data_IF_039147697968
#
_entry.id   IF_039147697968
#
_cell.length_a   1.000
_cell.length_b   1.000
_cell.length_c   1.000
_cell.angle_alpha   90.00
_cell.angle_beta   90.00
_cell.angle_gamma   90.00
#
_symmetry.space_group_name_H-M   'P 1'
#
loop_
_entity.id
_entity.type
_entity.pdbx_description
1 polymer ?
#
# COMPACT_ATOMS: atom_id res chain seq x y z
N UNK A 1 -22.60 12.87 62.20
CA UNK A 1 -21.46 12.25 61.53
C UNK A 1 -22.15 11.29 60.73
N UNK A 2 -22.84 11.50 59.15
CA UNK A 2 -22.79 11.00 58.18
C UNK A 2 -21.04 10.81 57.20
N UNK A 3 -21.43 8.92 57.44
CA UNK A 3 -20.61 8.29 56.84
C UNK A 3 -21.27 7.91 55.14
N UNK A 4 -20.00 8.21 54.64
CA UNK A 4 -20.40 8.15 53.03
C UNK A 4 -19.52 7.20 52.48
N UNK A 5 -20.30 6.02 52.40
CA UNK A 5 -19.82 4.49 51.95
C UNK A 5 -19.21 5.34 50.42
N UNK A 6 -18.37 5.53 49.91
CA UNK A 6 -17.26 5.41 49.04
C UNK A 6 -17.45 3.60 47.90
N UNK A 7 -18.72 3.20 46.86
CA UNK A 7 -18.52 2.26 46.19
C UNK A 7 -17.33 2.23 45.40
N UNK A 8 -16.00 1.57 45.55
CA UNK A 8 -15.34 1.64 44.63
C UNK A 8 -15.83 0.50 43.75
N UNK A 9 -16.41 0.41 42.12
CA UNK A 9 -16.87 -0.37 41.24
C UNK A 9 -15.24 -0.73 40.85
N UNK A 10 -14.97 -2.20 41.27
CA UNK A 10 -13.99 -3.09 40.51
C UNK A 10 -14.36 -3.12 39.29
N UNK A 11 -13.50 -2.55 38.19
CA UNK A 11 -13.87 -2.68 37.06
C UNK A 11 -12.85 -4.09 36.37
N UNK A 12 -13.35 -5.29 36.32
CA UNK A 12 -13.24 -6.58 36.28
C UNK A 12 -12.21 -5.95 34.79
N UNK A 13 -10.68 -6.45 34.69
CA UNK A 13 -10.12 -6.96 33.66
C UNK A 13 -11.02 -7.39 32.56
N UNK A 14 -11.47 -6.69 31.56
CA UNK A 14 -11.76 -7.78 30.32
C UNK A 14 -10.93 -8.55 29.51
N UNK A 15 -11.10 -9.60 29.94
CA UNK A 15 -10.26 -10.71 29.01
C UNK A 15 -9.89 -10.21 28.05
N UNK A 16 -7.98 -10.46 27.96
CA UNK A 16 -7.68 -10.06 26.67
C UNK A 16 -8.42 -11.08 25.79
N UNK A 17 -9.67 -11.44 25.05
CA UNK A 17 -10.22 -11.69 24.22
C UNK A 17 -10.18 -11.26 22.34
N UNK A 18 -9.19 -11.81 21.82
CA UNK A 18 -9.26 -11.95 20.54
C UNK A 18 -8.69 -10.24 19.62
N UNK A 19 -7.97 -9.61 20.23
CA UNK A 19 -7.73 -8.02 20.11
C UNK A 19 -7.30 -8.18 18.27
N UNK A 20 -6.62 -9.73 17.79
CA UNK A 20 -6.58 -9.53 16.63
C UNK A 20 -7.61 -9.98 15.58
N UNK A 21 -7.96 -10.35 15.92
CA UNK A 21 -9.57 -10.72 15.01
C UNK A 21 -10.07 -9.54 15.13
N UNK A 22 -10.13 -8.96 16.25
CA UNK A 22 -11.09 -7.46 16.17
C UNK A 22 -9.81 -6.19 15.07
N UNK A 23 -8.72 -6.79 15.43
CA UNK A 23 -8.00 -5.69 14.09
C UNK A 23 -8.04 -5.95 12.76
N UNK A 24 -8.24 -7.23 12.41
CA UNK A 24 -8.33 -7.76 10.84
C UNK A 24 -9.66 -7.62 10.66
N UNK A 25 -10.75 -7.89 11.50
CA UNK A 25 -11.71 -7.50 11.13
C UNK A 25 -12.13 -5.67 10.62
N UNK A 26 -11.83 -5.18 11.53
CA UNK A 26 -12.01 -3.49 11.19
C UNK A 26 -10.90 -3.35 9.68
N UNK A 27 -9.67 -4.27 9.93
CA UNK A 27 -9.19 -3.78 8.97
C UNK A 27 -9.62 -4.24 7.21
N UNK A 28 -10.42 -5.21 7.09
CA UNK A 28 -10.98 -5.77 6.48
C UNK A 28 -11.96 -4.64 5.86
N UNK A 29 -12.97 -4.51 6.97
CA UNK A 29 -14.35 -3.08 6.76
C UNK A 29 -13.70 -2.30 6.03
N UNK A 30 -12.51 -1.45 6.33
CA UNK A 30 -11.93 -0.27 5.81
C UNK A 30 -11.25 -0.50 4.69
N UNK A 31 -10.87 -2.13 3.74
CA UNK A 31 -10.50 -2.31 2.42
C UNK A 31 -11.04 -2.24 1.67
N UNK A 32 -12.56 -2.65 2.34
CA UNK A 32 -13.26 -2.81 1.73
C UNK A 32 -14.70 -2.00 1.00
N UNK A 33 -14.68 -0.91 2.45
CA UNK A 33 -15.62 0.44 1.82
C UNK A 33 -14.61 1.45 1.35
N UNK A 34 -13.30 1.34 1.61
CA UNK A 34 -12.60 2.37 0.51
C UNK A 34 -12.52 1.58 -0.94
N UNK A 35 -12.27 0.51 -0.93
CA UNK A 35 -12.26 0.05 -2.61
C UNK A 35 -13.39 -0.79 -3.09
N UNK A 36 -14.54 -0.82 -2.85
CA UNK A 36 -15.86 -1.17 -3.31
C UNK A 36 -16.42 0.00 -4.36
N UNK A 37 -16.63 1.06 -3.96
CA UNK A 37 -16.84 1.99 -4.97
C UNK A 37 -15.94 2.34 -6.61
N UNK A 38 -14.73 1.92 -6.19
CA UNK A 38 -14.11 1.87 -7.72
C UNK A 38 -14.27 0.98 -8.24
N UNK A 39 -13.89 -0.42 -7.55
CA UNK A 39 -14.30 -1.80 -8.77
C UNK A 39 -15.51 -1.75 -8.66
N UNK A 40 -16.49 -1.68 -7.60
CA UNK A 40 -17.82 -2.17 -8.29
C UNK A 40 -18.55 -1.44 -9.60
N UNK A 41 -17.75 0.20 -9.73
CA UNK A 41 -17.82 0.88 -10.80
C UNK A 41 -17.35 0.57 -12.00
N UNK A 42 -16.19 0.49 -11.57
CA UNK A 42 -15.41 -0.38 -13.08
C UNK A 42 -15.40 -1.64 -13.49
N UNK A 43 -16.25 -2.62 -12.47
CA UNK A 43 -16.32 -3.92 -13.55
C UNK A 43 -17.81 -4.01 -14.41
N UNK A 44 -18.86 -2.46 -13.88
CA UNK A 44 -20.02 -2.54 -14.59
C UNK A 44 -19.73 -1.71 -15.77
N UNK A 45 -18.44 -1.18 -15.92
CA UNK A 45 -18.11 0.04 -17.25
C UNK A 45 -18.32 1.58 -16.86
N UNK A 46 -18.58 1.81 -15.41
CA UNK A 46 -19.05 3.16 -15.38
C UNK A 46 -18.52 3.95 -14.23
N UNK A 47 -16.64 3.45 -14.51
CA UNK A 47 -16.00 4.41 -13.00
C UNK A 47 -15.74 5.83 -13.85
N UNK A 48 -15.87 6.04 -15.06
CA UNK A 48 -14.91 7.44 -15.45
C UNK A 48 -16.55 8.13 -15.36
N UNK A 49 -17.92 7.85 -15.68
CA UNK A 49 -18.69 8.37 -15.12
C UNK A 49 -19.10 8.56 -13.45
N UNK A 50 -18.60 7.86 -12.63
CA UNK A 50 -18.93 7.86 -11.24
C UNK A 50 -18.22 8.37 -10.36
N UNK A 51 -16.72 7.97 -10.71
CA UNK A 51 -15.71 8.41 -9.84
C UNK A 51 -15.53 10.36 -9.79
N UNK A 52 -15.86 10.56 -8.83
CA UNK A 52 -15.78 12.50 -8.70
C UNK A 52 -14.74 12.85 -9.33
N UNK A 53 -14.68 14.18 -9.58
CA UNK A 53 -14.27 15.06 -10.27
C UNK A 53 -14.50 16.03 -10.31
N UNK A 54 -13.35 17.34 -9.52
CA UNK A 54 -13.23 18.54 -9.05
C UNK A 54 -13.01 19.57 -10.06
N UNK A 55 -13.56 20.54 -9.57
CA UNK A 55 -12.65 21.98 -10.52
C UNK A 55 -11.35 22.15 -10.51
N UNK A 56 -10.89 21.74 -9.61
CA UNK A 56 -9.55 21.99 -9.20
C UNK A 56 -8.38 20.52 -9.59
N UNK A 57 -8.94 19.99 -10.08
CA UNK A 57 -8.41 18.50 -10.71
C UNK A 57 -7.97 18.97 -12.34
N UNK A 58 -8.49 19.68 -13.14
CA UNK A 58 -8.25 20.48 -14.44
C UNK A 58 -8.05 19.01 -15.38
N UNK A 59 -7.05 18.38 -15.92
CA UNK A 59 -6.94 17.73 -16.63
C UNK A 59 -6.20 16.12 -15.92
N UNK A 60 -6.31 16.00 -14.84
CA UNK A 60 -6.26 15.22 -14.20
C UNK A 60 -6.98 14.08 -14.16
N UNK A 61 -8.40 14.29 -14.64
CA UNK A 61 -9.58 13.79 -14.59
C UNK A 61 -9.36 12.68 -15.96
N UNK A 62 -8.53 12.83 -16.47
CA UNK A 62 -7.94 11.92 -17.76
C UNK A 62 -7.32 10.18 -17.03
N UNK A 63 -6.37 10.96 -16.08
CA UNK A 63 -5.65 9.87 -15.05
C UNK A 63 -6.48 9.08 -14.12
N UNK A 64 -7.02 10.07 -13.16
CA UNK A 64 -7.82 9.71 -12.19
C UNK A 64 -8.41 7.86 -11.70
N UNK A 65 -9.23 7.42 -12.95
CA UNK A 65 -9.83 6.39 -13.19
C UNK A 65 -8.66 5.54 -12.49
N UNK A 66 -7.40 5.60 -13.86
CA UNK A 66 -6.40 4.14 -13.84
C UNK A 66 -5.67 4.97 -12.89
N UNK A 67 -5.38 6.35 -12.22
CA UNK A 67 -4.69 5.72 -10.57
C UNK A 67 -5.76 5.70 -9.69
N UNK A 68 -6.84 5.70 -9.27
CA UNK A 68 -7.90 4.94 -8.30
C UNK A 68 -8.05 3.54 -8.62
N UNK A 69 -8.30 2.85 -9.77
CA UNK A 69 -7.62 1.54 -10.13
C UNK A 69 -6.75 0.67 -9.61
N UNK A 70 -5.55 1.66 -10.19
CA UNK A 70 -4.13 1.07 -9.95
C UNK A 70 -3.80 0.70 -8.63
N UNK A 71 -3.91 1.60 -7.75
CA UNK A 71 -3.83 2.36 -5.85
C UNK A 71 -4.43 1.32 -5.53
N UNK A 72 -5.93 0.93 -5.58
CA UNK A 72 -6.67 -0.11 -5.05
C UNK A 72 -6.48 -1.17 -5.40
N UNK A 73 -6.05 -1.90 -6.43
CA UNK A 73 -5.43 -3.31 -6.67
C UNK A 73 -3.92 -3.32 -5.66
N UNK A 74 -3.11 -2.77 -6.20
CA UNK A 74 -2.29 -2.51 -5.47
C UNK A 74 -2.31 -2.92 -3.70
N UNK A 75 -3.01 -2.21 -3.13
CA UNK A 75 -3.42 -2.09 -1.77
C UNK A 75 -4.52 -3.65 -1.26
N UNK A 76 -4.98 -3.52 -2.16
CA UNK A 76 -6.19 -5.09 -1.94
C UNK A 76 -5.42 -6.39 -2.48
N UNK A 77 -4.71 -6.40 -3.20
CA UNK A 77 -3.73 -8.18 -4.05
C UNK A 77 -3.56 -8.76 -2.83
N UNK A 78 -2.56 -8.33 -2.23
CA UNK A 78 -1.98 -9.81 -1.14
C UNK A 78 -3.15 -10.27 0.16
N UNK A 79 -4.43 -9.40 0.07
CA UNK A 79 -5.56 -10.10 0.87
C UNK A 79 -6.33 -10.80 -0.52
N UNK A 80 -6.09 -10.76 -1.70
CA UNK A 80 -6.95 -11.35 -2.61
C UNK A 80 -6.52 -12.25 -3.08
N UNK A 81 -4.99 -11.98 -2.80
CA UNK A 81 -4.18 -14.10 -3.07
C UNK A 81 -4.13 -15.03 -2.23
N UNK A 82 -4.78 -14.75 -0.88
CA UNK A 82 -5.19 -15.45 -0.28
C UNK A 82 -6.12 -16.18 -0.65
N UNK A 83 -6.87 -16.32 -1.64
CA UNK A 83 -8.01 -17.26 -2.24
C UNK A 83 -9.42 -16.91 -1.46
N UNK A 84 -10.47 -17.80 -1.77
CA UNK A 84 -11.91 -17.90 -1.55
C UNK A 84 -11.31 -18.94 -0.70
N UNK A 85 -12.29 -18.71 0.61
CA UNK A 85 -12.69 -19.87 1.87
C UNK A 85 -14.02 -19.64 2.07
N UNK A 86 -14.53 -21.16 3.34
CA UNK A 86 -15.52 -20.92 3.70
C UNK A 86 -16.00 -19.80 4.86
N UNK A 87 -14.84 -19.19 5.34
CA UNK A 87 -15.15 -18.25 6.31
C UNK A 87 -16.07 -16.80 5.71
N UNK A 88 -16.58 -16.06 6.63
CA UNK A 88 -17.34 -14.86 5.85
C UNK A 88 -16.40 -14.22 5.44
N UNK A 89 -15.31 -13.71 6.09
CA UNK A 89 -13.66 -12.93 5.03
C UNK A 89 -13.57 -13.65 3.68
N UNK A 90 -13.59 -15.13 3.42
CA UNK A 90 -13.52 -15.90 2.54
C UNK A 90 -14.57 -15.61 1.58
N UNK A 91 -15.89 -15.58 1.70
CA UNK A 91 -16.64 -15.19 0.56
C UNK A 91 -16.37 -14.13 0.35
N UNK A 92 -16.69 -12.99 1.22
CA UNK A 92 -16.30 -11.61 0.92
C UNK A 92 -15.02 -11.17 0.11
N UNK A 93 -14.16 -11.74 0.22
CA UNK A 93 -12.98 -11.88 -0.34
C UNK A 93 -13.27 -12.65 -2.26
N UNK A 94 -14.11 -13.17 -2.17
CA UNK A 94 -14.35 -13.85 -3.20
C UNK A 94 -14.97 -13.17 -4.15
N UNK A 95 -16.04 -12.66 -3.87
CA UNK A 95 -16.53 -11.31 -4.10
C UNK A 95 -15.55 -9.89 -4.98
N UNK A 96 -14.45 -9.97 -3.82
CA UNK A 96 -14.07 -8.26 -4.29
C UNK A 96 -12.62 -9.47 -5.55
N UNK A 97 -12.27 -10.67 -5.71
CA UNK A 97 -11.67 -10.87 -6.70
C UNK A 97 -12.23 -11.23 -8.04
N UNK A 98 -13.58 -11.34 -7.64
CA UNK A 98 -14.40 -11.52 -8.83
C UNK A 98 -14.75 -10.04 -9.67
N UNK A 99 -14.83 -8.92 -8.56
CA UNK A 99 -15.24 -7.58 -9.08
C UNK A 99 -13.56 -7.37 -9.64
N UNK A 100 -12.59 -7.53 -9.14
CA UNK A 100 -11.42 -7.23 -9.64
C UNK A 100 -10.94 -7.80 -11.08
N UNK A 101 -11.24 -9.03 -11.51
CA UNK A 101 -11.15 -9.24 -12.65
C UNK A 101 -11.81 -8.89 -13.40
N UNK A 102 -13.00 -8.20 -13.27
CA UNK A 102 -13.96 -7.86 -14.02
C UNK A 102 -13.33 -6.53 -14.38
N UNK A 103 -13.04 -5.60 -13.59
CA UNK A 103 -12.09 -4.28 -13.56
C UNK A 103 -11.42 -4.66 -14.39
N UNK A 104 -9.99 -5.34 -14.42
CA UNK A 104 -9.21 -5.64 -15.03
C UNK A 104 -9.43 -5.71 -16.44
N UNK A 105 -10.71 -6.70 -16.86
CA UNK A 105 -11.07 -6.80 -18.13
C UNK A 105 -11.55 -5.97 -19.02
N UNK A 106 -12.61 -4.54 -17.75
CA UNK A 106 -13.07 -3.43 -18.40
C UNK A 106 -11.70 -2.80 -18.85
N UNK A 107 -11.02 -2.60 -17.96
CA UNK A 107 -10.07 -1.58 -17.90
C UNK A 107 -8.95 -1.33 -19.11
N UNK A 108 -8.93 -2.66 -19.25
CA UNK A 108 -7.81 -3.13 -20.53
C UNK A 108 -8.65 -3.75 -22.13
N UNK A 109 -9.91 -4.01 -22.03
CA UNK A 109 -10.09 -3.91 -23.28
C UNK A 109 -10.51 -2.69 -24.29
N UNK A 110 -10.06 -2.17 -25.31
CA UNK A 110 -10.04 -1.18 -26.11
C UNK A 110 -11.73 -0.84 -26.57
N UNK A 111 -12.57 -2.01 -25.94
CA UNK A 111 -14.09 -1.34 -26.58
C UNK A 111 -15.15 -1.30 -25.34
N UNK A 112 -14.27 -1.18 -24.43
CA UNK A 112 -14.70 -0.94 -23.33
C UNK A 112 -15.27 0.68 -22.97
N UNK A 113 -15.88 0.92 -22.53
CA UNK A 113 -15.93 2.45 -22.21
C UNK A 113 -15.41 2.84 -21.51
N UNK A 114 -14.95 2.03 -20.31
CA UNK A 114 -13.98 2.47 -19.36
C UNK A 114 -12.54 1.87 -20.06
N UNK A 115 -12.18 1.67 -20.89
CA UNK A 115 -10.76 1.81 -21.32
C UNK A 115 -10.06 2.79 -20.73
N UNK A 116 -9.00 2.55 -20.00
CA UNK A 116 -7.96 3.23 -19.28
C UNK A 116 -7.10 4.15 -20.16
N UNK A 117 -6.41 5.01 -19.54
CA UNK A 117 -5.76 5.61 -19.48
C UNK A 117 -4.03 5.26 -19.76
N UNK A 118 -3.32 4.09 -20.88
CA UNK A 118 -2.18 3.36 -20.48
C UNK A 118 -0.87 4.58 -20.43
N UNK A 119 -1.19 5.23 -21.79
CA UNK A 119 0.09 5.71 -22.42
C UNK A 119 0.33 7.22 -22.98
N UNK A 120 -0.68 7.99 -22.40
CA UNK A 120 -1.16 10.15 -22.62
C UNK A 120 -0.84 10.47 -21.42
N UNK A 121 0.31 11.15 -21.33
CA UNK A 121 0.83 11.96 -20.35
C UNK A 121 1.34 10.98 -19.00
N UNK A 122 2.79 11.86 -18.34
CA UNK A 122 3.58 11.19 -17.71
C UNK A 122 2.96 10.78 -16.52
N UNK A 123 1.92 10.92 -15.73
CA UNK A 123 1.43 9.95 -14.94
C UNK A 123 0.42 8.71 -15.54
N UNK A 124 -0.06 8.92 -16.30
CA UNK A 124 -0.57 7.43 -16.90
C UNK A 124 1.29 5.83 -16.88
N UNK A 125 2.62 6.66 -16.86
CA UNK A 125 3.36 5.75 -16.26
C UNK A 125 3.33 5.25 -14.61
N UNK A 126 3.05 6.17 -13.88
CA UNK A 126 2.48 5.87 -12.36
C UNK A 126 1.76 4.85 -12.01
N UNK A 127 0.30 5.39 -13.14
CA UNK A 127 -0.80 4.39 -12.53
C UNK A 127 -0.60 3.01 -13.19
N UNK A 128 0.11 2.98 -14.48
CA UNK A 128 -0.04 1.68 -15.06
C UNK A 128 1.19 1.14 -13.92
N UNK A 129 2.00 1.29 -13.87
CA UNK A 129 2.82 0.98 -12.33
C UNK A 129 2.56 0.16 -11.73
N UNK A 130 1.50 1.24 -10.35
CA UNK A 130 0.46 0.45 -9.40
C UNK A 130 -0.21 -0.49 -10.01
N UNK A 131 -0.79 -0.38 -11.07
CA UNK A 131 -1.66 -1.98 -11.36
C UNK A 131 -0.23 -3.09 -11.78
N UNK A 132 0.60 -2.96 -12.65
CA UNK A 132 1.35 -4.04 -12.76
C UNK A 132 1.27 -4.83 -11.09
N UNK A 133 1.85 -3.78 -10.42
CA UNK A 133 2.65 -4.07 -8.65
C UNK A 133 1.26 -4.93 -7.99
N UNK A 134 0.25 -4.28 -8.42
CA UNK A 134 -1.02 -4.98 -7.87
C UNK A 134 -1.10 -6.86 -8.24
N UNK A 135 -1.12 -6.90 -9.89
CA UNK A 135 -0.74 -8.05 -10.83
C UNK A 135 0.09 -8.54 -9.96
N UNK A 136 1.52 -8.46 -9.83
CA UNK A 136 2.64 -9.04 -9.02
C UNK A 136 2.59 -9.40 -7.57
N UNK A 137 1.33 -8.90 -6.87
CA UNK A 137 1.26 -9.45 -5.63
C UNK A 137 0.35 -10.25 -5.64
N UNK A 138 -0.99 -10.64 -6.51
CA UNK A 138 -2.16 -11.45 -6.68
C UNK A 138 -1.58 -11.83 -8.26
N UNK A 139 -0.83 -12.82 -8.00
CA UNK A 139 -0.66 -13.75 -9.37
C UNK A 139 -1.98 -14.46 -9.80
N UNK A 140 -2.28 -15.46 -8.87
CA UNK A 140 -3.02 -16.74 -8.76
C UNK A 140 -4.45 -15.86 -8.95
N UNK A 141 -4.67 -14.92 -8.57
CA UNK A 141 -6.84 -14.42 -7.72
C UNK A 141 -6.59 -13.18 -9.38
N UNK A 142 -5.71 -12.88 -9.37
CA UNK A 142 -5.65 -11.80 -10.60
C UNK A 142 -5.55 -12.38 -12.15
N UNK A 143 -4.06 -12.59 -12.20
CA UNK A 143 -3.66 -12.88 -13.62
C UNK A 143 -3.96 -14.30 -13.76
N UNK A 144 -4.12 -14.91 -12.79
CA UNK A 144 -3.98 -16.46 -13.30
C UNK A 144 -5.70 -17.01 -13.45
N UNK A 145 -6.84 -16.04 -13.53
CA UNK A 145 -8.24 -16.00 -13.17
C UNK A 145 -8.68 -15.28 -15.05
N UNK A 146 -7.93 -14.35 -15.35
CA UNK A 146 -7.73 -14.00 -16.48
C UNK A 146 -7.54 -14.83 -17.89
N UNK A 147 -8.95 -14.84 -18.78
CA UNK A 147 -8.99 -15.50 -20.08
C UNK A 147 -7.42 -14.99 -20.88
N UNK A 148 -7.34 -15.83 -22.07
CA UNK A 148 -6.08 -15.69 -23.07
C UNK A 148 -6.35 -14.15 -23.32
N UNK A 149 -7.41 -14.19 -23.96
CA UNK A 149 -8.15 -12.45 -24.69
C UNK A 149 -7.45 -11.59 -23.51
N UNK A 150 -8.03 -11.71 -21.95
CA UNK A 150 -7.61 -10.33 -21.26
C UNK A 150 -6.81 -10.94 -20.86
N UNK A 151 -5.60 -11.53 -20.43
CA UNK A 151 -3.97 -11.53 -20.37
C UNK A 151 -3.42 -10.64 -21.34
N UNK A 152 -3.61 -10.47 -22.64
CA UNK A 152 -2.93 -10.35 -24.17
C UNK A 152 -2.98 -8.67 -23.99
N UNK A 153 -4.62 -8.30 -23.67
CA UNK A 153 -5.09 -7.02 -23.04
C UNK A 153 -4.12 -6.46 -22.18
N UNK A 154 -4.31 -6.81 -20.95
CA UNK A 154 -3.36 -6.30 -19.62
C UNK A 154 -1.99 -6.37 -20.38
N UNK A 155 -1.55 -7.45 -21.04
CA UNK A 155 0.33 -7.18 -21.50
C UNK A 155 0.17 -6.20 -22.87
N UNK A 156 -0.48 -5.76 -23.77
CA UNK A 156 -0.76 -4.79 -24.52
C UNK A 156 -0.80 -3.25 -23.64
N UNK A 157 -1.85 -3.15 -22.79
CA UNK A 157 -1.66 -2.06 -22.14
C UNK A 157 -0.40 -1.59 -21.05
N UNK A 158 0.11 -2.53 -20.76
CA UNK A 158 1.47 -3.12 -19.92
C UNK A 158 2.40 -2.20 -20.60
N UNK A 159 2.30 -2.54 -21.92
CA UNK A 159 3.74 -2.67 -23.08
C UNK A 159 3.19 -1.48 -23.85
N UNK A 160 2.30 -0.84 -23.83
CA UNK A 160 1.76 0.87 -24.23
C UNK A 160 2.64 1.61 -23.54
N UNK A 161 2.59 1.57 -22.24
CA UNK A 161 3.38 2.50 -21.08
C UNK A 161 5.17 2.77 -22.04
N UNK A 162 5.75 1.87 -22.25
CA UNK A 162 7.15 2.13 -22.81
C UNK A 162 7.30 2.99 -23.24
N UNK A 163 6.22 3.77 -24.25
CA UNK A 163 6.08 5.05 -24.72
C UNK A 163 6.54 6.49 -23.72
N UNK A 164 6.37 6.24 -22.29
CA UNK A 164 6.76 7.33 -21.60
C UNK A 164 7.85 7.11 -20.97
N UNK A 165 8.59 8.47 -20.69
CA UNK A 165 10.16 8.34 -20.46
C UNK A 165 9.82 8.75 -18.69
N UNK A 166 10.27 7.75 -18.21
CA UNK A 166 10.46 8.33 -16.51
C UNK A 166 11.28 9.25 -16.14
N UNK A 167 11.21 10.19 -14.77
CA UNK A 167 12.39 11.38 -14.38
C UNK A 167 13.29 10.48 -13.95
N UNK A 168 14.42 10.92 -13.39
CA UNK A 168 15.36 10.50 -12.83
C UNK A 168 15.38 10.75 -11.68
N UNK A 169 14.70 9.93 -11.04
CA UNK A 169 14.05 9.52 -9.67
C UNK A 169 13.11 8.69 -9.24
N UNK A 170 12.04 8.35 -8.25
CA UNK A 170 11.50 6.95 -8.16
C UNK A 170 10.98 6.87 -9.41
N UNK A 171 10.44 7.51 -10.27
CA UNK A 171 9.86 7.21 -11.59
C UNK A 171 10.80 5.94 -11.96
N UNK A 172 11.50 6.04 -12.03
CA UNK A 172 12.32 4.50 -12.20
C UNK A 172 11.85 3.50 -12.16
N UNK A 173 12.05 3.33 -10.47
CA UNK A 173 10.96 1.93 -10.52
C UNK A 173 9.49 1.71 -10.91
N UNK A 174 8.69 3.08 -11.26
CA UNK A 174 7.47 2.48 -12.14
C UNK A 174 7.81 1.66 -13.33
N UNK A 175 8.59 2.56 -14.09
CA UNK A 175 9.28 1.62 -15.55
C UNK A 175 9.78 -0.31 -15.23
N UNK A 176 10.69 -0.07 -13.69
CA UNK A 176 11.38 -1.21 -13.78
C UNK A 176 9.89 -2.37 -13.29
N UNK A 177 8.97 -1.76 -12.31
CA UNK A 177 7.82 -2.82 -12.15
C UNK A 177 7.11 -3.15 -12.88
N UNK A 178 6.78 -2.43 -14.24
CA UNK A 178 5.89 -2.64 -15.18
C UNK A 178 6.98 -3.65 -16.40
N UNK A 179 8.42 -3.43 -16.19
CA UNK A 179 9.22 -4.56 -16.55
C UNK A 179 9.18 -5.85 -15.51
N UNK A 180 9.29 -5.69 -14.64
CA UNK A 180 8.87 -6.90 -13.63
C UNK A 180 7.77 -7.58 -14.00
N UNK A 181 6.51 -6.82 -14.15
CA UNK A 181 5.18 -7.70 -14.21
C UNK A 181 5.35 -8.30 -15.84
N UNK A 182 6.00 -7.85 -16.81
CA UNK A 182 6.01 -8.54 -17.77
C UNK A 182 7.03 -9.73 -18.20
N UNK A 183 8.04 -8.99 -17.48
CA UNK A 183 9.22 -10.66 -17.07
C UNK A 183 8.32 -11.91 -16.68
N UNK A 184 7.20 -11.51 -15.41
CA UNK A 184 7.02 -12.76 -14.47
C UNK A 184 5.93 -13.15 -15.38
N UNK A 185 4.92 -12.62 -15.94
CA UNK A 185 3.48 -13.03 -17.24
C UNK A 185 3.82 -13.64 -17.99
N UNK A 186 4.59 -13.16 -18.69
CA UNK A 186 5.17 -13.10 -20.50
C UNK A 186 6.39 -14.21 -20.44
N UNK A 187 7.39 -13.90 -19.60
CA UNK A 187 8.75 -14.40 -19.74
C UNK A 187 9.87 -13.29 -20.66
N UNK A 188 8.95 -12.20 -20.68
CA UNK A 188 10.28 -11.12 -21.77
C UNK A 188 9.97 -9.62 -21.22
N UNK A 189 10.77 -9.02 -20.96
CA UNK A 189 10.77 -7.85 -20.76
C UNK A 189 12.20 -7.04 -21.19
N UNK A 190 12.32 -5.59 -20.69
CA UNK A 190 13.22 -4.88 -20.76
C UNK A 190 14.12 -4.85 -19.74
N UNK A 191 15.31 -5.65 -20.08
CA UNK A 191 16.11 -5.79 -18.70
C UNK A 191 17.00 -4.46 -18.33
N UNK A 192 17.49 -3.87 -19.37
CA UNK A 192 18.14 -2.24 -19.18
C UNK A 192 17.36 -1.99 -18.26
N UNK A 193 15.77 -1.28 -18.27
CA UNK A 193 15.23 -0.48 -17.57
C UNK A 193 15.48 -1.06 -15.81
N UNK A 194 15.08 -2.04 -16.05
CA UNK A 194 15.18 -3.22 -14.90
C UNK A 194 16.14 -2.59 -13.67
N UNK A 195 17.40 -3.07 -14.94
CA UNK A 195 19.23 -2.44 -14.08
C UNK A 195 19.20 -1.44 -14.06
N UNK A 196 19.11 -0.41 -15.15
CA UNK A 196 19.19 0.99 -14.76
C UNK A 196 18.19 1.81 -13.38
N UNK A 197 16.91 0.92 -13.34
CA UNK A 197 16.50 1.86 -12.31
C UNK A 197 16.88 1.18 -10.46
N UNK A 198 17.61 0.08 -10.80
CA UNK A 198 18.00 -0.41 -9.34
C UNK A 198 19.25 0.16 -9.00
N UNK A 199 20.02 -0.31 -10.36
CA UNK A 199 21.12 0.74 -10.08
C UNK A 199 21.55 1.69 -9.60
N UNK A 200 20.04 2.65 -9.97
CA UNK A 200 20.39 4.18 -9.73
C UNK A 200 19.74 4.18 -8.01
N UNK A 201 18.89 3.38 -7.43
CA UNK A 201 18.20 3.17 -6.16
C UNK A 201 19.37 3.00 -5.37
N UNK A 202 20.48 1.95 -5.83
CA UNK A 202 21.80 1.49 -4.87
C UNK A 202 22.65 2.49 -4.86
N UNK A 203 22.50 3.29 -5.78
CA UNK A 203 23.53 4.88 -5.69
C UNK A 203 22.80 6.02 -5.04
N UNK A 204 21.51 5.84 -4.77
CA UNK A 204 20.74 7.08 -3.98
C UNK A 204 20.75 6.67 -2.54
N UNK A 205 21.13 5.35 -2.17
CA UNK A 205 20.78 4.91 -0.62
C UNK A 205 21.95 5.93 -0.06
N UNK A 206 21.09 6.58 0.92
CA UNK A 206 21.57 7.98 2.00
C UNK A 206 22.04 7.25 3.86
N UNK A 207 22.27 6.10 3.18
CA UNK A 207 22.29 5.48 5.49
C UNK A 207 20.73 5.15 5.55
N UNK A 208 21.32 4.59 6.89
CA UNK A 208 20.24 4.54 8.33
C UNK A 208 18.61 3.88 7.06
N UNK A 209 18.99 3.31 6.12
CA UNK A 209 17.31 2.36 5.57
C UNK A 209 16.87 3.52 5.06
N UNK A 210 17.34 4.19 4.26
CA UNK A 210 16.82 5.69 3.58
C UNK A 210 17.83 5.67 2.52
N UNK A 211 16.31 5.78 1.07
CA UNK A 211 16.74 6.39 -0.19
C UNK A 211 16.75 7.71 0.05
N UNK A 212 17.26 8.63 -0.91
CA UNK A 212 16.61 9.56 -1.66
C UNK A 212 16.16 9.43 -2.98
N UNK A 213 15.49 10.35 -3.00
CA UNK A 213 14.29 10.75 -4.34
C UNK A 213 15.30 11.09 -5.47
N UNK A 214 15.51 10.38 -6.00
CA UNK A 214 16.94 10.58 -7.08
C UNK A 214 18.19 11.13 -6.02
N UNK A 215 18.93 12.30 -6.36
CA UNK A 215 20.26 12.08 -5.58
C UNK A 215 19.86 12.87 -4.60
N UNK A 216 18.61 13.34 -3.81
CA UNK A 216 18.41 14.69 -2.85
C UNK A 216 17.39 13.71 -1.90
N UNK A 217 17.80 13.98 -0.74
CA UNK A 217 17.31 13.83 0.18
C UNK A 217 15.60 14.62 0.35
N UNK A 218 14.56 14.34 0.71
CA UNK A 218 13.22 14.81 0.58
C UNK A 218 12.41 14.18 1.89
N UNK A 219 12.49 15.24 3.17
CA UNK A 219 11.57 14.55 4.25
C UNK A 219 10.01 14.30 3.75
N UNK A 220 9.82 13.09 3.11
CA UNK A 220 8.81 12.47 3.10
C UNK A 220 8.28 11.39 2.82
N UNK A 221 7.40 10.69 3.16
CA UNK A 221 7.17 9.63 3.38
C UNK A 221 7.50 8.60 1.28
N UNK A 222 7.89 9.20 0.66
CA UNK A 222 7.89 8.30 -0.50
C UNK A 222 9.29 7.11 -0.76
N UNK A 223 9.80 6.89 0.67
CA UNK A 223 10.41 5.86 0.74
C UNK A 223 10.01 4.52 0.72
N UNK A 224 8.41 5.10 1.59
CA UNK A 224 7.64 4.17 1.85
C UNK A 224 6.29 3.50 0.88
N UNK A 225 5.45 5.02 0.00
CA UNK A 225 4.58 5.19 -0.89
C UNK A 225 5.31 4.08 -1.79
N UNK A 226 6.79 4.04 -2.37
CA UNK A 226 6.98 4.23 -4.07
C UNK A 226 8.64 3.03 -3.64
N UNK A 227 9.31 4.09 -2.95
CA UNK A 227 10.91 3.45 -3.52
C UNK A 227 11.04 1.90 -3.08
N UNK A 228 10.31 1.66 -1.52
CA UNK A 228 11.28 0.51 -1.32
C UNK A 228 10.49 -0.62 -1.38
N UNK A 229 8.79 -0.55 -1.27
CA UNK A 229 8.13 -1.68 -1.60
C UNK A 229 8.31 -2.03 -3.18
N UNK A 230 7.75 -1.24 -4.54
CA UNK A 230 8.90 -1.25 -5.23
C UNK A 230 10.13 -1.77 -5.79
N UNK A 231 11.15 -1.39 -4.81
CA UNK A 231 12.31 -2.18 -5.04
C UNK A 231 11.93 -3.45 -4.83
N UNK A 232 11.81 -4.13 -3.42
CA UNK A 232 11.35 -5.06 -2.83
C UNK A 232 10.75 -6.28 -4.04
N UNK A 233 9.88 -5.36 -4.61
CA UNK A 233 8.98 -6.34 -5.36
C UNK A 233 9.98 -6.49 -7.13
N UNK A 234 10.76 -5.62 -7.47
CA UNK A 234 11.02 -5.70 -8.35
C UNK A 234 12.55 -7.17 -8.79
N UNK A 235 13.30 -6.62 -7.64
CA UNK A 235 14.15 -7.45 -6.66
C UNK A 235 13.80 -9.35 -6.25
N UNK A 236 12.24 -9.06 -6.03
CA UNK A 236 11.81 -10.45 -5.68
C UNK A 236 11.59 -11.56 -7.18
N UNK A 237 11.08 -10.83 -8.27
CA UNK A 237 11.27 -10.59 -9.49
C UNK A 237 12.77 -11.05 -9.90
N UNK A 238 13.45 -10.42 -10.09
CA UNK A 238 15.35 -10.18 -10.44
C UNK A 238 15.46 -12.21 -9.97
N UNK A 239 15.32 -12.40 -8.39
CA UNK A 239 15.56 -13.73 -8.13
C UNK A 239 15.13 -14.69 -8.68
N UNK A 240 13.97 -14.58 -8.58
CA UNK A 240 12.76 -15.91 -9.29
C UNK A 240 13.63 -15.80 -10.68
N UNK A 241 13.92 -14.87 -11.39
CA UNK A 241 14.21 -15.17 -12.81
C UNK A 241 15.89 -15.30 -12.83
N UNK A 242 16.11 -16.21 -11.45
CA UNK A 242 17.80 -15.90 -11.23
C UNK A 242 18.74 -15.02 -12.18
N UNK A 243 18.96 -13.81 -11.93
CA UNK A 243 18.99 -12.76 -12.47
C UNK A 243 19.80 -12.56 -11.86
N UNK A 244 21.16 -11.19 -11.96
CA UNK A 244 22.30 -11.24 -11.18
C UNK A 244 21.76 -10.23 -10.48
N UNK A 245 21.09 -9.49 -10.33
CA UNK A 245 20.47 -8.29 -9.38
C UNK A 245 19.63 -8.77 -8.41
N UNK A 246 19.23 -10.02 -8.68
CA UNK A 246 18.84 -10.78 -7.10
C UNK A 246 19.51 -10.89 -5.91
N UNK A 247 20.43 -10.72 -6.39
CA UNK A 247 21.31 -11.22 -5.19
C UNK A 247 21.75 -9.85 -4.26
N UNK A 248 21.09 -8.71 -4.89
CA UNK A 248 21.31 -7.77 -3.42
C UNK A 248 19.85 -7.87 -2.85
N UNK A 249 19.16 -9.27 -2.73
CA UNK A 249 17.84 -8.96 -2.08
C UNK A 249 18.24 -8.71 -0.69
N UNK A 250 19.31 -9.31 0.16
CA UNK A 250 18.87 -9.55 1.33
C UNK A 250 19.88 -7.94 1.78
N UNK A 251 20.44 -7.35 1.12
CA UNK A 251 21.16 -5.95 0.92
C UNK A 251 19.44 -5.53 1.12
N UNK A 252 19.16 -5.12 0.11
CA UNK A 252 17.37 -4.10 0.29
C UNK A 252 16.74 -4.46 1.17
N UNK A 253 16.33 -5.82 1.71
CA UNK A 253 15.77 -6.11 3.06
C UNK A 253 16.06 -5.50 4.55
N UNK A 254 17.64 -5.75 4.46
CA UNK A 254 17.95 -5.06 6.12
C UNK A 254 17.67 -3.49 5.55
N UNK A 255 18.06 -2.97 4.51
CA UNK A 255 17.77 -1.45 4.48
C UNK A 255 16.32 -0.94 4.89
N UNK A 256 14.90 -2.05 4.43
CA UNK A 256 13.45 -2.06 4.36
C UNK A 256 12.95 -2.28 5.82
N UNK A 257 14.10 -2.96 6.64
CA UNK A 257 13.90 -3.45 8.27
C UNK A 257 13.90 -2.31 9.14
N UNK A 258 15.07 -1.63 8.60
CA UNK A 258 15.59 -0.19 9.43
C UNK A 258 14.31 0.74 9.34
N UNK A 259 14.12 0.92 7.98
CA UNK A 259 12.84 1.99 7.28
C UNK A 259 12.02 1.63 8.41
N UNK A 260 11.58 0.62 8.22
CA UNK A 260 10.36 -0.27 8.96
C UNK A 260 10.41 -0.25 10.38
N UNK A 261 11.57 -0.20 10.97
CA UNK A 261 11.82 0.27 12.67
C UNK A 261 11.54 1.51 12.80
N UNK A 262 12.20 2.26 11.77
CA UNK A 262 11.68 3.79 12.37
C UNK A 262 10.62 4.48 12.08
N UNK A 263 9.52 3.56 10.95
CA UNK A 263 8.14 4.37 11.09
C UNK A 263 7.51 3.58 12.66
N UNK A 264 7.69 2.71 12.94
CA UNK A 264 7.04 2.21 14.40
C UNK A 264 7.20 2.86 15.87
N UNK A 265 8.44 3.42 15.19
CA UNK A 265 8.71 4.80 16.96
C UNK A 265 8.37 5.74 15.59
N UNK A 266 7.54 6.56 14.67
CA UNK A 266 7.10 7.50 14.33
C UNK A 266 5.30 7.37 14.68
N UNK A 267 5.43 6.59 14.88
CA UNK A 267 3.55 6.47 15.41
C UNK A 267 3.85 6.73 17.15
N UNK A 268 2.96 8.21 17.38
CA UNK A 268 2.80 8.52 18.69
C UNK A 268 1.54 7.53 19.60
N UNK A 269 1.54 7.74 20.89
CA UNK A 269 0.87 7.29 21.57
C UNK A 269 -0.62 7.11 21.17
N UNK A 270 -0.98 8.03 20.94
CA UNK A 270 -2.54 8.54 20.34
C UNK A 270 -3.00 7.65 18.56
N UNK A 271 -2.07 7.41 18.19
CA UNK A 271 -2.13 6.30 16.81
C UNK A 271 -1.60 7.76 15.88
N UNK A 272 -0.89 8.75 15.97
CA UNK A 272 -0.60 10.02 14.99
C UNK A 272 0.75 10.05 14.27
N UNK A 273 0.67 10.93 13.52
CA UNK A 273 2.55 11.04 13.19
C UNK A 273 2.50 12.03 12.67
N UNK A 274 4.02 12.65 12.70
CA UNK A 274 4.20 13.67 11.59
C UNK A 274 3.54 13.73 10.37
N UNK A 275 2.58 14.66 10.15
CA UNK A 275 2.04 15.07 8.33
C UNK A 275 3.33 15.77 7.90
N UNK A 276 4.66 15.70 7.10
CA UNK A 276 5.72 16.09 6.57
C UNK A 276 5.70 15.49 4.99
N UNK A 277 6.26 16.85 4.49
CA UNK A 277 6.44 16.73 2.77
C UNK A 277 5.13 16.43 2.15
N UNK A 278 5.40 15.77 1.06
CA UNK A 278 4.56 15.91 0.39
C UNK A 278 3.20 14.52 0.01
N UNK A 279 2.26 14.68 -0.89
CA UNK A 279 1.14 13.57 -0.39
C UNK A 279 0.47 13.33 0.31
N UNK A 280 0.69 13.94 1.37
CA UNK A 280 -0.44 13.66 2.73
C UNK A 280 -2.01 13.23 2.88
N UNK A 281 -2.13 12.95 1.69
CA UNK A 281 -3.53 12.98 1.33
C UNK A 281 -3.77 11.34 1.02
N UNK A 282 -2.22 10.35 0.86
CA UNK A 282 -2.46 9.20 0.79
C UNK A 282 -2.34 8.32 2.42
N UNK A 283 -2.53 9.38 3.26
CA UNK A 283 -2.69 8.70 5.00
C UNK A 283 -2.00 7.74 5.29
N UNK A 284 -2.50 7.09 5.42
CA UNK A 284 -1.90 5.57 6.78
C UNK A 284 -1.15 4.62 5.49
N UNK A 285 -0.88 4.96 3.81
CA UNK A 285 0.06 4.28 3.15
C UNK A 285 1.40 5.05 3.84
N UNK A 286 1.97 6.45 4.86
CA UNK A 286 3.12 6.47 4.81
C UNK A 286 3.53 4.86 5.83
N UNK A 287 2.81 4.43 6.31
CA UNK A 287 3.20 2.94 6.88
C UNK A 287 3.13 1.74 5.68
N UNK A 288 2.91 2.05 4.38
CA UNK A 288 2.99 0.84 3.78
C UNK A 288 4.22 0.23 3.83
N UNK A 289 5.42 0.49 4.13
CA UNK A 289 6.28 -0.63 4.48
C UNK A 289 6.72 -1.02 5.52
N UNK A 290 6.01 -0.57 6.94
CA UNK A 290 6.34 -1.25 8.10
C UNK A 290 4.94 -2.49 7.47
N UNK A 291 3.87 -2.32 7.28
CA UNK A 291 3.25 -3.17 6.48
C UNK A 291 3.56 -4.32 5.39
N UNK A 292 4.44 -3.99 4.81
CA UNK A 292 5.01 -4.76 3.65
C UNK A 292 6.26 -5.57 4.30
N UNK A 293 7.24 -5.36 5.52
CA UNK A 293 8.00 -5.89 5.74
C UNK A 293 7.35 -6.83 7.07
N UNK A 294 6.15 -6.57 7.50
CA UNK A 294 5.03 -7.53 8.28
C UNK A 294 4.59 -8.77 6.90
N UNK A 295 4.23 -8.45 6.31
CA UNK A 295 3.84 -9.11 5.44
C UNK A 295 4.51 -10.21 4.78
N UNK A 296 5.94 -9.67 4.71
CA UNK A 296 7.17 -10.81 4.60
C UNK A 296 8.06 -11.66 5.51
N UNK A 297 7.30 -11.19 7.04
CA UNK A 297 7.78 -11.81 8.13
C UNK A 297 9.16 -11.45 8.02
N UNK A 298 9.29 -10.23 7.82
CA UNK A 298 10.72 -9.27 7.82
C UNK A 298 10.70 -8.42 9.00
N UNK A 299 9.93 -8.72 9.77
CA UNK A 299 10.16 -7.54 11.21
C UNK A 299 11.52 -7.81 11.90
N UNK A 300 11.89 -6.34 12.20
CA UNK A 300 13.30 -6.82 13.19
C UNK A 300 12.97 -7.65 14.21
N UNK A 301 13.74 -8.26 15.03
CA UNK A 301 13.32 -9.40 16.42
C UNK A 301 13.00 -8.13 17.13
N UNK A 302 13.30 -7.21 17.59
CA UNK A 302 12.84 -6.18 18.64
C UNK A 302 11.36 -5.94 18.31
N UNK A 303 10.84 -5.55 17.20
CA UNK A 303 9.38 -5.21 16.78
C UNK A 303 8.78 -6.46 16.63
N UNK A 304 7.85 -6.72 17.82
CA UNK A 304 6.68 -7.93 18.23
C UNK A 304 5.65 -7.77 17.21
N UNK A 305 5.47 -8.36 16.50
CA UNK A 305 3.96 -8.11 15.52
C UNK A 305 2.68 -7.69 16.36
N UNK A 306 2.50 -8.16 17.22
CA UNK A 306 1.76 -7.72 18.36
C UNK A 306 1.40 -6.12 18.16
N UNK A 307 3.05 -5.63 18.75
CA UNK A 307 2.83 -4.54 19.03
C UNK A 307 2.59 -3.53 17.53
N UNK A 308 3.25 -3.87 16.45
CA UNK A 308 3.36 -3.34 15.31
C UNK A 308 1.82 -3.50 14.32
N UNK A 309 0.85 -4.64 14.64
CA UNK A 309 -0.48 -4.72 14.45
C UNK A 309 -1.28 -3.08 15.31
N UNK A 310 -1.10 -3.33 16.20
CA UNK A 310 -1.85 -2.01 17.48
C UNK A 310 -1.54 -1.03 16.70
N UNK A 311 -0.31 -0.72 16.64
CA UNK A 311 0.06 0.65 16.05
C UNK A 311 -0.76 1.26 14.48
N UNK A 312 -0.46 -0.05 14.10
CA UNK A 312 -0.89 0.50 12.44
C UNK A 312 -2.35 0.36 12.54
N UNK A 313 -3.31 -0.09 13.36
CA UNK A 313 -4.34 0.08 13.84
C UNK A 313 -4.79 0.85 14.28
N UNK A 314 -4.08 1.69 14.81
CA UNK A 314 -4.44 2.98 15.80
C UNK A 314 -4.51 3.93 14.87
N UNK A 315 -3.27 3.86 13.89
CA UNK A 315 -3.06 4.75 12.62
C UNK A 315 -4.32 4.86 11.79
N UNK A 316 -4.68 3.51 11.47
CA UNK A 316 -5.70 3.67 10.46
C UNK A 316 -7.17 3.94 10.89
N UNK A 317 -7.26 3.55 12.03
CA UNK A 317 -8.72 4.17 13.10
C UNK A 317 -8.75 5.62 13.17
N UNK A 318 -7.54 6.29 13.48
CA UNK A 318 -7.34 7.76 13.43
C UNK A 318 -7.81 8.33 12.40
N UNK A 319 -7.31 7.81 11.26
CA UNK A 319 -7.34 8.62 9.68
C UNK A 319 -8.69 8.39 8.71
N UNK A 320 -9.64 6.80 9.29
CA UNK A 320 -10.69 7.24 8.63
C UNK A 320 -11.93 6.91 9.35
N UNK A 321 -12.08 6.94 10.83
CA UNK A 321 -13.05 7.10 11.50
C UNK A 321 -13.28 8.89 11.58
N UNK A 322 -12.64 9.50 11.31
CA UNK A 322 -12.77 10.87 11.34
C UNK A 322 -13.77 11.70 10.31
N UNK A 323 -14.25 12.36 11.01
CA UNK A 323 -15.58 13.18 10.02
C UNK A 323 -15.09 13.19 8.98
N UNK A 324 -16.06 13.59 7.34
CA UNK A 324 -15.49 13.66 6.14
C UNK A 324 -14.07 13.00 5.09
N UNK A 325 -14.07 11.82 5.97
CA UNK A 325 -13.00 10.80 5.20
C UNK A 325 -13.62 10.14 4.09
N UNK A 326 -15.20 10.20 3.62
CA UNK A 326 -16.48 10.00 3.07
C UNK A 326 -17.20 10.78 2.36
N UNK A 327 -17.60 11.09 1.15
CA UNK A 327 -18.68 12.11 0.68
C UNK A 327 -19.57 11.21 1.07
N UNK A 328 -20.87 11.70 0.58
CA UNK A 328 -22.12 11.14 1.04
C UNK A 328 -22.79 9.65 -0.43
N UNK A 329 -22.15 9.32 -1.26
CA UNK A 329 -22.09 8.37 -1.96
C UNK A 329 -20.58 7.28 -1.16
N UNK A 330 -19.99 7.73 -0.64
CA UNK A 330 -18.87 6.94 -0.44
C UNK A 330 -17.47 6.60 -0.95
N UNK A 331 -17.04 7.70 -1.77
CA UNK A 331 -15.87 8.05 -2.15
C UNK A 331 -15.27 8.79 -1.70
N UNK A 332 -13.64 7.99 -1.10
CA UNK A 332 -13.03 9.65 -0.43
C UNK A 332 -12.69 10.84 -1.32
N UNK A 333 -12.80 11.65 0.33
CA UNK A 333 -12.18 13.23 0.37
C UNK A 333 -11.04 13.18 0.25
N UNK A 334 -10.57 14.42 -0.29
CA UNK A 334 -8.78 14.73 0.04
C UNK A 334 -8.71 15.24 1.38
N UNK A 335 -7.49 14.81 1.75
CA UNK A 335 -7.22 15.38 3.20
C UNK A 335 -6.01 14.00 4.13
N UNK A 336 -5.16 14.66 4.71
CA UNK A 336 -5.13 13.29 5.71
C UNK A 336 -5.86 12.54 6.95
N UNK A 337 -6.38 13.58 7.55
CA UNK A 337 -7.94 13.00 8.86
C UNK A 337 -8.45 13.85 8.30
N UNK A 338 -9.65 13.31 7.75
CA UNK A 338 -11.18 13.73 7.39
C UNK A 338 -11.01 14.69 6.05
N UNK A 339 -11.82 16.00 5.91
CA UNK A 339 -11.85 16.35 4.45
C UNK A 339 -10.99 17.75 4.71
N UNK A 340 -9.70 17.83 4.01
CA UNK A 340 -8.87 18.85 4.24
C UNK A 340 -8.54 19.17 2.84
N UNK A 341 -8.96 20.01 2.00
CA UNK A 341 -8.65 19.96 0.64
C UNK A 341 -7.54 20.88 0.21
N UNK A 342 -7.27 21.85 1.37
CA UNK A 342 -5.57 22.96 1.09
C UNK A 342 -4.52 21.79 1.13
N UNK A 343 -4.49 20.76 1.65
CA UNK A 343 -3.02 19.66 2.24
C UNK A 343 -2.60 19.00 0.82
N UNK A 344 -3.31 19.22 -0.01
CA UNK A 344 -2.98 18.78 -1.53
C UNK A 344 -1.89 19.42 -2.55
N UNK A 345 -1.05 18.97 -2.73
CA UNK A 345 -0.58 19.36 -4.53
C UNK A 345 -1.19 19.06 -5.21
N UNK A 346 -0.86 20.13 -6.49
CA UNK A 346 -1.29 20.46 -8.20
C UNK A 346 -1.51 19.29 -8.60
N UNK A 347 -0.85 18.01 -8.27
CA UNK A 347 -0.85 16.71 -9.05
C UNK A 347 -1.94 15.71 -8.50
N UNK A 348 -2.52 16.02 -7.48
CA UNK A 348 -3.21 15.13 -6.06
C UNK A 348 -5.03 15.07 -7.40
N UNK A 349 -4.97 14.29 -7.66
CA UNK A 349 -6.68 14.35 -8.09
C UNK A 349 -7.36 12.71 -6.76
N UNK A 350 -8.78 12.57 -7.33
CA UNK A 350 -9.54 11.63 -6.66
C UNK A 350 -8.89 10.61 -6.41
N UNK A 351 -8.22 9.67 -7.29
CA UNK A 351 -8.17 8.83 -7.82
C UNK A 351 -6.41 8.61 -7.06
N UNK A 352 -5.84 9.50 -6.50
CA UNK A 352 -4.45 9.47 -5.49
C UNK A 352 -4.84 8.89 -4.16
N UNK A 353 -6.10 9.52 -4.04
CA UNK A 353 -6.54 8.91 -2.56
C UNK A 353 -6.09 7.48 -2.03
N UNK A 354 -6.61 6.78 -3.07
CA UNK A 354 -6.77 5.34 -2.90
C UNK A 354 -5.19 4.79 -2.78
N UNK A 355 -4.50 5.48 -3.17
CA UNK A 355 -3.39 4.95 -2.33
C UNK A 355 -3.37 4.59 -1.04
N UNK A 356 -3.70 5.14 -0.08
CA UNK A 356 -4.31 4.69 1.30
C UNK A 356 -4.22 3.09 1.39
N UNK A 357 -4.51 2.44 0.55
CA UNK A 357 -5.40 0.81 0.52
C UNK A 357 -3.61 -0.16 0.76
N UNK A 358 -2.18 0.88 0.16
CA UNK A 358 -1.33 0.27 0.07
C UNK A 358 -1.20 0.33 1.53
N UNK A 359 -1.64 0.88 2.66
CA UNK A 359 -1.01 0.64 3.84
C UNK A 359 -1.48 -0.72 5.07
N UNK A 360 -2.56 -1.18 4.22
CA UNK A 360 -3.26 -2.54 4.82
C UNK A 360 -2.95 -3.98 4.30
N UNK A 361 -1.74 -3.55 3.25
CA UNK A 361 -0.94 -4.70 2.59
C UNK A 361 -0.80 -6.31 3.44
N UNK A 362 -0.62 -5.93 4.66
CA UNK A 362 -0.53 -6.91 5.47
C UNK A 362 -1.98 -7.82 6.27
N UNK A 363 -3.24 -7.22 5.11
CA UNK A 363 -3.89 -8.54 5.26
C UNK A 363 -3.49 -9.93 4.02
N UNK A 364 -2.79 -9.54 3.54
CA UNK A 364 -2.14 -10.90 3.05
C UNK A 364 -1.91 -11.90 3.90
N UNK A 365 -1.19 -11.71 5.08
CA UNK A 365 -1.20 -12.67 5.87
C UNK A 365 -1.97 -13.41 6.42
N UNK A 366 -2.22 -14.90 6.72
CA UNK A 366 -3.90 -15.56 7.16
C UNK A 366 -3.87 -15.09 8.46
N UNK A 367 -5.46 -15.30 8.62
CA UNK A 367 -5.73 -15.05 9.94
C UNK A 367 -5.17 -15.47 11.19
N UNK A 368 -4.50 -17.04 10.59
CA UNK A 368 -3.96 -17.70 11.94
C UNK A 368 -2.51 -17.82 11.64
N UNK A 369 -2.12 -16.28 11.24
CA UNK A 369 -0.85 -15.92 11.33
C UNK A 369 -0.51 -15.57 12.92
N UNK A 370 1.36 -15.44 13.28
CA UNK A 370 1.42 -14.81 14.41
C UNK A 370 0.94 -13.11 14.47
N UNK A 371 1.01 -12.53 13.40
CA UNK A 371 1.09 -10.98 13.31
C UNK A 371 -0.90 -10.66 13.82
N UNK A 372 -1.89 -11.59 13.66
CA UNK A 372 -2.92 -11.62 14.00
C UNK A 372 -3.53 -12.24 15.42
N UNK A 373 -2.34 -13.36 15.60
CA UNK A 373 -2.66 -14.20 16.97
C UNK A 373 -1.69 -13.73 18.02
N UNK A 374 -1.03 -13.38 17.47
CA UNK A 374 -0.36 -12.65 18.84
C UNK A 374 -0.83 -11.72 19.90
N UNK A 375 -0.87 -11.42 20.91
CA UNK A 375 -1.74 -10.64 22.33
C UNK A 375 -1.11 -9.18 21.57
N UNK A 376 -2.39 -8.11 21.97
CA UNK A 376 -1.92 -6.94 21.82
C UNK A 376 -1.06 -6.25 22.58
N UNK A 377 0.19 -5.66 22.02
CA UNK A 377 1.40 -5.11 22.60
C UNK A 377 0.88 -3.44 22.38
N UNK A 378 1.70 -2.41 23.58
CA UNK A 378 1.85 -1.25 23.05
C UNK A 378 3.53 -1.15 22.25
N UNK A 379 2.97 -0.61 21.28
CA UNK A 379 4.13 -0.12 20.47
C UNK A 379 5.15 0.70 20.97
N UNK A 380 6.21 1.13 20.48
CA UNK A 380 7.64 1.87 21.03
C UNK A 380 7.13 3.09 21.49
N UNK A 381 6.73 4.21 20.71
CA UNK A 381 6.24 5.23 21.65
C UNK A 381 5.09 5.10 22.73
N UNK A 382 3.82 4.63 22.36
CA UNK A 382 2.74 4.05 23.84
C UNK A 382 3.66 3.11 24.75
N UNK A 383 5.01 2.88 24.95
CA UNK A 383 5.78 2.45 26.12
C UNK A 383 6.27 3.32 26.48
N UNK A 384 7.03 4.08 25.37
CA UNK A 384 8.03 5.18 26.03
C UNK A 384 7.73 6.24 27.17
N UNK A 385 6.79 7.03 26.48
CA UNK A 385 5.76 8.47 27.03
C UNK A 385 5.51 8.27 28.10
N UNK A 386 5.30 6.64 28.84
CA UNK A 386 4.44 6.51 30.13
C UNK A 386 5.51 5.66 31.34
N UNK A 387 7.10 6.22 30.58
CA UNK A 387 8.21 6.11 31.29
C UNK A 387 8.38 4.56 31.35
N UNK A 388 8.13 3.95 30.89
CA UNK A 388 8.80 2.38 30.48
C UNK A 388 9.82 2.13 29.93
N UNK A 389 11.02 1.72 30.77
CA UNK A 389 12.44 1.42 30.15
C UNK A 389 12.44 0.71 28.82
N UNK A 390 12.65 0.93 27.68
CA UNK A 390 13.33 0.27 26.29
C UNK A 390 14.75 0.69 26.25
N UNK A 391 15.19 -0.33 25.29
CA UNK A 391 16.41 0.04 24.61
C UNK A 391 16.50 1.31 23.27
N UNK A 392 17.24 2.05 23.90
CA UNK A 392 17.84 3.44 22.71
C UNK A 392 17.56 2.69 21.25
N UNK A 393 17.07 3.29 20.47
CA UNK A 393 17.41 3.13 18.94
C UNK A 393 18.60 3.69 18.61
N UNK A 394 19.21 2.49 17.63
CA UNK A 394 20.50 3.04 16.75
C UNK A 394 20.55 2.84 15.21
N UNK A 395 21.21 3.67 14.51
CA UNK A 395 20.86 3.90 13.08
C UNK A 395 21.74 2.27 12.68
N UNK A 396 20.83 2.00 11.35
CA UNK A 396 21.65 0.33 10.77
C UNK A 396 22.98 1.26 10.17
N UNK A 397 23.98 0.29 10.61
CA UNK A 397 25.08 0.19 9.78
C UNK A 397 25.44 -0.88 8.89
N UNK A 398 25.58 -0.66 7.22
CA UNK A 398 25.77 -1.79 6.73
C UNK A 398 27.39 -2.47 6.81
N UNK A 399 27.66 -3.19 6.92
CA UNK A 399 28.71 -4.07 6.79
C UNK A 399 29.59 -3.80 5.48
N UNK A 400 30.56 -3.06 5.77
CA UNK A 400 31.56 -3.08 4.33
C UNK A 400 32.18 -4.17 3.74
#
# INVERSE_FOLDING_TARGET
>A
MVMVLTATALISPRAATDSGAEDRAYSVQVLTRISEPVLTSLANGTLKKNLPSHPWEKDRVNWAPLEAFGRTLTGIAPWLELGPDETPEGKLREKFIDLSVESLANATDPKSPDFLNFNHGGQALVDTAFLAFGLLRAPSQLWGRLTPQQQNNVVAALKSSRALKPGENNWLLFSATIEAALWQFTGECDTNRIEYAVNRHMQWYLGDGTYGDGREFHWDYYNSYVIQPMLLEVIRVCAEKKHPLGSLRPKIVARARRYAEVQERMISPEGTFPVIGRSSAYRFAAFQELATVSLLHELPPDLKPGAVRSGLTAVIRRMTEAPGVFDDNGWLQVGSVGHQQSIREGYISTGSLYMCLAGLVHLGLPANDVFWTAPAEPWSQKRIWPGTNIPADHAYEESK
#
